data_IF_512781752171
#
_entry.id   IF_512781752171
#
_cell.length_a   1.000
_cell.length_b   1.000
_cell.length_c   1.000
_cell.angle_alpha   90.00
_cell.angle_beta   90.00
_cell.angle_gamma   90.00
#
_symmetry.space_group_name_H-M   'P 1'
#
loop_
_entity.id
_entity.type
_entity.pdbx_description
1 polymer ?
#
# COMPACT_ATOMS: atom_id res chain seq x y z
N UNK A 1 -15.62 4.77 0.26
CA UNK A 1 -15.10 3.80 1.33
C UNK A 1 -15.29 2.32 0.77
N UNK A 2 -14.28 1.54 0.68
CA UNK A 2 -14.09 0.46 -0.12
C UNK A 2 -12.82 0.16 -0.69
N UNK A 3 -12.82 -1.39 -1.76
CA UNK A 3 -11.54 -1.15 -2.63
C UNK A 3 -12.44 -1.62 -3.59
N UNK A 4 -12.09 -1.10 -5.20
CA UNK A 4 -11.99 -1.14 -6.40
C UNK A 4 -10.95 -1.78 -7.16
N UNK A 5 -11.70 -2.94 -7.68
CA UNK A 5 -10.53 -4.24 -8.32
C UNK A 5 -9.78 -4.03 -9.72
N UNK A 6 -8.87 -4.03 -10.01
CA UNK A 6 -8.30 -4.51 -11.40
C UNK A 6 -7.30 -5.76 -11.76
N UNK A 7 -8.20 -6.28 -12.89
CA UNK A 7 -7.06 -7.65 -13.07
C UNK A 7 -6.31 -7.38 -13.91
N UNK A 8 -5.20 -8.22 -13.79
CA UNK A 8 -4.05 -8.49 -15.16
C UNK A 8 -3.69 -9.86 -15.19
N UNK A 9 -4.55 -10.02 -16.90
CA UNK A 9 -4.20 -11.40 -16.66
C UNK A 9 -2.90 -12.14 -16.98
N UNK A 10 -2.63 -13.65 -15.94
CA UNK A 10 -1.80 -14.27 -16.03
C UNK A 10 -1.60 -14.87 -17.83
N UNK A 11 -2.67 -15.00 -18.89
CA UNK A 11 -3.08 -15.74 -20.03
C UNK A 11 -2.41 -17.20 -19.83
N UNK A 12 -3.10 -18.29 -18.60
CA UNK A 12 -2.30 -19.17 -17.73
C UNK A 12 -0.82 -19.20 -17.76
N UNK A 13 0.07 -18.55 -17.99
CA UNK A 13 1.19 -18.93 -17.77
C UNK A 13 1.26 -19.26 -16.11
N UNK A 14 2.23 -19.79 -15.81
CA UNK A 14 2.83 -20.65 -14.70
C UNK A 14 3.73 -19.46 -14.37
N UNK A 15 3.34 -19.16 -12.46
CA UNK A 15 4.88 -18.17 -12.36
C UNK A 15 4.49 -18.71 -10.67
N UNK A 16 6.03 -18.36 -9.96
CA UNK A 16 6.08 -18.20 -8.40
C UNK A 16 6.74 -16.95 -8.40
N UNK A 17 7.18 -16.18 -9.18
CA UNK A 17 7.96 -14.62 -8.85
C UNK A 17 7.12 -13.30 -9.28
N UNK A 18 6.85 -12.63 -8.40
CA UNK A 18 6.15 -11.06 -9.24
C UNK A 18 6.97 -9.88 -8.40
N UNK A 19 7.59 -9.09 -8.95
CA UNK A 19 7.94 -8.13 -8.65
C UNK A 19 7.30 -6.97 -9.76
N UNK A 20 7.46 -5.47 -8.92
CA UNK A 20 6.67 -4.34 -9.73
C UNK A 20 7.38 -2.98 -8.34
N UNK A 21 6.58 -2.30 -9.60
CA UNK A 21 6.54 -1.09 -8.69
C UNK A 21 5.22 -0.23 -8.91
N UNK A 22 4.96 0.69 -8.03
CA UNK A 22 3.55 1.31 -8.24
C UNK A 22 4.63 3.07 -7.59
N UNK A 23 3.71 3.89 -8.50
CA UNK A 23 4.26 5.77 -7.97
C UNK A 23 2.50 6.23 -7.89
N UNK A 24 2.72 7.15 -6.97
CA UNK A 24 1.06 7.84 -6.54
C UNK A 24 1.68 8.86 -5.38
N UNK A 25 0.70 9.71 -5.39
CA UNK A 25 0.05 10.70 -4.54
C UNK A 25 -0.72 10.76 -3.78
N UNK A 26 -0.34 11.45 -2.53
CA UNK A 26 -1.18 11.78 -1.52
C UNK A 26 -2.82 12.57 -1.86
N UNK A 27 -3.60 12.42 -1.66
CA UNK A 27 -5.17 13.81 -1.76
C UNK A 27 -5.66 13.21 -0.16
N UNK A 28 -5.36 14.47 0.51
CA UNK A 28 -6.26 14.48 1.72
C UNK A 28 -5.50 13.56 2.73
N UNK A 29 -6.07 13.26 3.95
CA UNK A 29 -5.37 12.60 4.86
C UNK A 29 -5.82 10.59 5.40
N UNK A 30 -5.23 10.22 4.26
CA UNK A 30 -5.49 8.56 4.29
C UNK A 30 -4.81 7.90 5.75
N UNK A 31 -5.14 6.84 6.11
CA UNK A 31 -4.79 6.81 7.55
C UNK A 31 -4.19 5.17 7.54
N UNK A 32 -3.23 4.98 6.56
CA UNK A 32 -2.64 4.00 6.75
C UNK A 32 -2.56 2.60 6.79
N UNK A 33 -2.22 2.15 7.37
CA UNK A 33 -3.03 0.54 7.50
C UNK A 33 -3.76 0.01 8.66
N UNK A 34 -4.75 -0.99 8.67
CA UNK A 34 -5.55 -1.41 9.60
C UNK A 34 -5.58 -2.68 10.28
N UNK A 35 -5.67 -2.77 11.53
CA UNK A 35 -7.13 -2.03 12.35
C UNK A 35 -6.34 -1.05 13.06
N UNK A 36 -5.36 -0.39 12.72
CA UNK A 36 -4.74 0.92 13.73
C UNK A 36 -6.08 1.72 14.11
N UNK A 37 -6.43 2.44 12.90
CA UNK A 37 -7.35 3.39 13.00
C UNK A 37 -8.71 3.05 13.52
N UNK A 38 -8.94 2.00 13.61
CA UNK A 38 -10.52 1.47 14.13
C UNK A 38 -11.85 1.12 13.17
N UNK A 39 -12.14 0.49 13.36
CA UNK A 39 -14.04 0.06 12.49
C UNK A 39 -13.46 -0.85 11.08
N UNK A 40 -12.59 -0.31 10.61
CA UNK A 40 -12.10 -1.16 9.39
C UNK A 40 -11.27 -2.37 9.14
N UNK A 41 -11.74 -3.39 8.45
CA UNK A 41 -11.89 -5.03 8.23
C UNK A 41 -10.31 -5.16 8.11
N UNK A 42 -9.84 -6.45 9.17
CA UNK A 42 -8.65 -6.61 8.86
C UNK A 42 -8.34 -7.56 8.11
N UNK A 43 -8.96 -7.97 7.46
CA UNK A 43 -8.96 -9.27 6.09
C UNK A 43 -8.41 -8.89 5.20
N UNK A 44 -8.04 -9.83 4.14
CA UNK A 44 -7.67 -9.36 2.88
C UNK A 44 -8.42 -9.46 1.80
N UNK A 45 -10.06 -9.40 1.91
CA UNK A 45 -10.86 -8.96 1.41
C UNK A 45 -11.35 -7.60 1.41
N UNK A 46 -10.75 -7.25 2.82
CA UNK A 46 -11.71 -6.00 3.15
C UNK A 46 -10.24 -4.36 3.22
N UNK A 47 -10.98 -3.55 3.22
CA UNK A 47 -10.37 -2.02 3.20
C UNK A 47 -8.92 -2.31 4.53
N UNK A 48 -8.52 -3.02 4.51
CA UNK A 48 -7.26 -3.07 5.35
C UNK A 48 -5.92 -1.88 5.16
N UNK A 49 -6.05 -1.17 4.09
CA UNK A 49 -5.08 -0.25 4.35
C UNK A 49 -5.91 0.92 3.04
N UNK A 50 -5.69 2.23 3.34
CA UNK A 50 -5.45 3.28 2.58
C UNK A 50 -4.23 3.23 1.14
N UNK A 51 -4.62 3.01 0.06
CA UNK A 51 -3.40 2.87 -0.66
C UNK A 51 -3.50 1.58 -1.78
N UNK A 52 -2.80 1.00 -1.60
CA UNK A 52 -2.71 -0.43 -3.26
C UNK A 52 -2.35 -1.85 -2.03
N UNK A 53 -3.38 -2.79 -2.47
CA UNK A 53 -3.47 -4.08 -2.08
C UNK A 53 -3.19 -4.93 -3.41
N UNK A 54 -2.33 -5.50 -3.75
CA UNK A 54 -1.66 -6.52 -4.66
C UNK A 54 -2.14 -8.34 -4.37
N UNK A 55 -2.90 -8.87 -4.65
CA UNK A 55 -3.23 -10.42 -4.61
C UNK A 55 -3.72 -11.12 -6.00
N UNK A 56 -3.33 -12.45 -6.09
CA UNK A 56 -3.40 -13.10 -6.68
C UNK A 56 -4.81 -14.50 -6.15
N UNK A 57 -5.61 -14.99 -7.16
CA UNK A 57 -6.73 -15.92 -6.94
C UNK A 57 -7.80 -15.19 -6.81
N UNK A 58 -8.82 -15.75 -7.17
CA UNK A 58 -10.35 -15.01 -6.28
C UNK A 58 -10.91 -15.28 -5.49
N UNK A 59 -10.90 -16.58 -4.41
CA UNK A 59 -11.82 -16.96 -3.63
C UNK A 59 -11.01 -18.43 -3.67
N UNK A 60 -9.75 -18.13 -1.99
CA UNK A 60 -9.74 -17.29 -1.31
C UNK A 60 -8.55 -16.61 -2.28
N UNK A 61 -8.71 -14.69 -1.83
CA UNK A 61 -7.58 -14.40 -2.19
C UNK A 61 -6.59 -14.19 -1.76
N UNK A 62 -4.90 -14.71 -2.12
CA UNK A 62 -3.51 -14.75 -1.89
C UNK A 62 -2.83 -13.38 -1.88
N UNK A 63 -1.94 -12.88 -1.05
CA UNK A 63 -1.68 -12.17 -0.94
C UNK A 63 0.01 -11.97 -1.32
N UNK A 64 0.41 -10.42 -2.16
CA UNK A 64 1.33 -10.68 -2.85
C UNK A 64 2.11 -9.00 -2.34
N UNK A 65 1.57 -8.00 -2.34
CA UNK A 65 2.25 -6.95 -1.40
C UNK A 65 1.19 -5.94 -1.43
N UNK A 66 1.83 -4.80 -0.52
CA UNK A 66 0.75 -3.54 -0.16
C UNK A 66 1.65 -2.19 0.00
N UNK A 67 0.82 -1.38 -0.90
CA UNK A 67 1.33 0.36 -1.08
C UNK A 67 0.45 0.61 -0.32
N UNK A 68 0.77 1.23 1.22
CA UNK A 68 -0.21 2.56 2.22
C UNK A 68 0.22 3.56 1.83
N UNK A 69 -0.25 4.74 2.95
CA UNK A 69 -0.28 5.86 2.69
C UNK A 69 -0.61 6.21 4.06
N UNK A 70 0.28 6.96 4.78
CA UNK A 70 0.23 7.42 5.87
C UNK A 70 -0.17 8.86 6.15
N UNK A 71 -1.18 9.11 6.78
CA UNK A 71 -1.51 10.59 6.93
C UNK A 71 -0.38 11.86 7.08
N UNK A 72 0.57 11.74 7.80
CA UNK A 72 1.61 12.36 7.47
C UNK A 72 2.85 12.22 8.02
N UNK A 73 4.00 12.60 7.90
CA UNK A 73 5.15 12.11 7.47
C UNK A 73 5.70 12.27 9.53
N UNK A 74 5.41 12.86 10.33
CA UNK A 74 5.49 13.09 11.20
C UNK A 74 4.47 12.67 12.33
N UNK A 75 4.28 11.59 12.16
CA UNK A 75 3.09 10.70 12.91
C UNK A 75 3.50 9.51 13.50
N UNK A 76 2.88 9.30 14.90
CA UNK A 76 3.47 7.92 15.63
C UNK A 76 1.46 7.45 15.83
N UNK A 77 0.73 8.03 15.57
CA UNK A 77 -0.61 7.34 15.45
C UNK A 77 -1.05 6.55 15.37
N UNK A 78 -2.05 5.81 14.90
CA UNK A 78 -2.68 5.19 14.66
C UNK A 78 -2.79 4.97 12.67
N UNK A 79 -2.72 6.05 12.66
CA UNK A 79 -2.67 6.74 10.93
C UNK A 79 -1.21 6.60 10.38
N UNK A 80 -0.44 6.68 11.09
CA UNK A 80 1.10 6.26 11.08
C UNK A 80 1.74 5.61 10.28
N UNK A 81 2.53 5.39 9.10
CA UNK A 81 2.99 3.74 9.30
C UNK A 81 3.90 3.36 10.05
N UNK A 82 3.57 1.67 9.92
CA UNK A 82 4.16 0.90 10.55
C UNK A 82 5.62 1.11 11.12
N UNK A 83 6.47 1.35 9.60
CA UNK A 83 7.86 1.63 9.76
C UNK A 83 8.42 3.02 10.23
N UNK A 84 6.97 4.28 10.62
CA UNK A 84 7.07 5.22 11.29
C UNK A 84 8.55 5.07 12.87
N UNK A 85 9.22 5.85 12.79
CA UNK A 85 9.75 5.53 14.15
C UNK A 85 9.43 6.08 15.54
N UNK A 86 9.05 4.97 16.46
CA UNK A 86 8.08 5.13 17.44
C UNK A 86 6.49 4.79 16.82
N UNK A 87 6.29 4.47 16.36
CA UNK A 87 5.19 3.85 15.52
C UNK A 87 4.79 2.72 16.58
N UNK A 88 3.37 2.09 16.86
CA UNK A 88 2.93 1.34 17.48
C UNK A 88 2.11 0.67 16.44
N UNK A 89 1.97 0.80 15.19
CA UNK A 89 0.63 0.35 14.35
C UNK A 89 1.39 -1.25 13.81
N UNK A 90 -0.21 -2.11 13.47
CA UNK A 90 1.06 -3.16 13.33
C UNK A 90 0.57 -3.52 11.79
N UNK A 91 0.77 -4.09 11.04
CA UNK A 91 0.48 -5.01 9.91
C UNK A 91 -0.74 -6.33 9.93
N UNK A 92 -1.98 -6.25 9.36
CA UNK A 92 -2.25 -7.40 9.29
C UNK A 92 -0.82 -8.63 9.21
N UNK A 93 -1.17 -10.22 9.46
CA UNK A 93 -0.23 -11.28 9.84
C UNK A 93 0.32 -11.35 8.38
N UNK A 94 -1.04 -11.78 7.62
CA UNK A 94 -0.21 -11.76 6.08
C UNK A 94 0.33 -10.87 5.30
N UNK A 95 0.13 -9.36 5.43
CA UNK A 95 1.31 -8.60 4.67
C UNK A 95 2.79 -8.35 5.66
N UNK A 96 2.31 -8.99 6.60
CA UNK A 96 4.18 -8.65 7.22
C UNK A 96 4.71 -7.79 7.31
N UNK A 97 6.28 -8.15 6.59
CA UNK A 97 6.64 -7.31 5.98
C UNK A 97 6.94 -6.74 4.24
N UNK A 98 5.98 -7.63 3.38
CA UNK A 98 5.82 -6.91 2.24
C UNK A 98 5.14 -6.15 1.92
N UNK A 99 5.64 -4.89 2.19
CA UNK A 99 4.58 -3.59 2.64
C UNK A 99 5.83 -2.37 2.10
N UNK A 100 5.62 -1.67 1.08
CA UNK A 100 5.38 0.46 1.58
C UNK A 100 4.48 1.00 2.09
N UNK A 101 5.16 1.90 2.78
CA UNK A 101 4.33 3.16 3.71
C UNK A 101 5.06 3.96 3.82
N UNK A 102 4.66 5.40 3.07
CA UNK A 102 4.94 6.50 2.80
C UNK A 102 3.61 7.73 2.68
N UNK A 103 4.02 8.97 3.27
CA UNK A 103 2.81 10.37 3.04
C UNK A 103 3.51 10.96 2.41
N UNK A 104 2.61 11.87 1.84
CA UNK A 104 3.36 12.94 0.94
C UNK A 104 3.35 14.15 1.78
N UNK A 105 3.04 14.57 2.77
CA UNK A 105 3.23 15.72 3.40
C UNK A 105 3.74 15.39 4.91
N UNK A 106 4.23 16.15 5.81
CA UNK A 106 4.75 16.70 6.73
C UNK A 106 3.38 17.33 7.86
N UNK A 107 2.25 17.68 7.58
CA UNK A 107 1.10 17.84 8.33
C UNK A 107 -0.58 17.44 7.36
N UNK A 108 -1.07 17.30 8.37
CA UNK A 108 -2.51 17.05 8.18
C UNK A 108 -3.36 17.85 7.24
N UNK A 109 -4.17 17.67 6.38
CA UNK A 109 -5.06 18.14 5.53
C UNK A 109 -5.95 17.37 4.88
N UNK A 110 -7.48 17.58 4.69
CA UNK A 110 -8.61 16.39 4.19
C UNK A 110 -8.84 17.39 2.66
N UNK A 111 -8.49 17.89 2.00
CA UNK A 111 -8.99 18.58 0.89
C UNK A 111 -7.51 18.78 -0.10
N UNK A 112 -6.52 18.52 0.33
CA UNK A 112 -5.34 18.94 -0.58
C UNK A 112 -4.90 17.69 -1.33
N UNK A 113 -3.98 18.24 -2.55
CA UNK A 113 -3.51 17.37 -2.99
C UNK A 113 -1.69 18.02 -2.55
N UNK A 114 -1.02 16.89 -2.86
CA UNK A 114 0.16 16.90 -3.08
C UNK A 114 1.25 16.32 -3.60
N UNK A 115 1.45 16.88 -4.49
CA UNK A 115 2.45 16.75 -6.22
C UNK A 115 3.42 16.47 -5.80
N UNK A 116 4.14 17.27 -4.97
CA UNK A 116 5.72 17.90 -5.06
C UNK A 116 6.34 16.39 -3.78
N UNK A 117 5.70 15.20 -3.34
CA UNK A 117 5.91 14.00 -2.72
C UNK A 117 5.65 12.88 -3.25
N UNK A 118 6.31 11.97 -3.88
CA UNK A 118 6.09 11.38 -4.70
C UNK A 118 6.05 9.73 -3.71
N UNK A 119 4.61 9.22 -3.29
CA UNK A 119 4.81 7.93 -2.77
C UNK A 119 4.68 7.08 -2.98
N UNK A 120 5.86 6.10 -2.38
CA UNK A 120 6.81 4.91 -2.55
C UNK A 120 8.01 5.10 -2.77
N UNK A 121 8.66 5.80 -3.55
CA UNK A 121 9.59 6.08 -4.42
C UNK A 121 11.24 6.38 -3.34
N UNK A 122 11.30 6.25 -2.21
CA UNK A 122 12.41 5.72 -1.09
C UNK A 122 12.48 7.49 -1.12
N UNK A 123 11.95 8.09 -1.42
CA UNK A 123 12.16 9.81 -1.14
C UNK A 123 11.47 10.70 -0.48
N UNK A 124 12.19 12.04 0.04
CA UNK A 124 11.27 12.89 1.02
C UNK A 124 10.81 12.85 2.24
N UNK A 125 11.24 11.31 2.87
CA UNK A 125 10.33 10.98 4.09
C UNK A 125 11.46 11.62 5.15
N UNK A 126 11.21 12.32 5.57
CA UNK A 126 11.50 13.31 6.71
C UNK A 126 11.46 12.78 8.16
N UNK A 127 11.52 13.34 8.81
CA UNK A 127 11.58 13.13 10.70
C UNK A 127 11.08 11.34 10.87
N UNK A 128 10.26 11.23 11.32
CA UNK A 128 9.74 9.67 11.53
C UNK A 128 9.34 8.77 10.57
N UNK A 129 9.28 9.50 9.49
CA UNK A 129 9.09 8.20 8.60
C UNK A 129 10.30 7.80 7.50
N UNK A 130 11.01 8.39 8.09
CA UNK A 130 13.08 8.05 7.52
C UNK A 130 12.86 6.39 7.49
N UNK A 131 12.53 5.42 8.43
CA UNK A 131 12.69 4.13 8.08
C UNK A 131 11.95 3.68 7.32
N UNK A 132 10.91 3.84 6.81
CA UNK A 132 9.85 3.54 5.73
C UNK A 132 10.59 3.41 4.31
N UNK A 133 11.20 4.30 4.01
CA UNK A 133 12.34 4.88 2.52
C UNK A 133 13.74 3.99 2.95
N UNK A 134 14.29 3.58 4.14
CA UNK A 134 15.51 2.34 3.83
C UNK A 134 15.87 1.44 3.38
N UNK A 135 14.57 0.79 2.25
CA UNK A 135 14.82 -0.35 2.20
C UNK A 135 15.49 0.04 0.47
N UNK A 136 17.01 -0.93 -0.04
CA UNK A 136 17.13 -0.70 -0.77
C UNK A 136 17.05 -1.06 -2.43
N UNK A 137 15.25 -1.79 -1.92
CA UNK A 137 14.78 -2.18 -2.99
C UNK A 137 13.72 -1.29 -3.80
N UNK A 138 13.30 -0.12 -2.87
CA UNK A 138 12.58 0.98 -3.38
C UNK A 138 12.55 1.42 -4.68
N UNK A 139 12.18 1.80 -5.52
CA UNK A 139 10.13 1.49 -5.70
C UNK A 139 10.15 0.07 -5.92
N UNK A 140 11.27 -1.03 -5.96
CA UNK A 140 10.66 -2.24 -6.38
C UNK A 140 10.58 -3.28 -5.57
N UNK A 141 9.13 -3.90 -5.49
CA UNK A 141 8.72 -5.05 -4.42
C UNK A 141 9.15 -6.53 -5.40
N UNK A 142 10.12 -7.50 -4.78
CA UNK A 142 9.75 -9.21 -5.43
C UNK A 142 9.40 -9.91 -4.39
N UNK A 143 8.14 -10.42 -4.58
CA UNK A 143 7.96 -11.59 -4.16
C UNK A 143 7.83 -13.11 -4.83
N UNK A 144 8.26 -14.28 -3.67
CA UNK A 144 8.33 -14.93 -4.27
C UNK A 144 6.51 -15.96 -3.55
N UNK A 145 6.29 -16.82 -4.75
CA UNK A 145 5.20 -17.45 -4.39
C UNK A 145 5.21 -18.71 -3.40
N UNK A 146 4.90 -19.30 -2.18
CA UNK A 146 4.91 -20.66 -1.67
C UNK A 146 4.88 -21.78 -3.22
N UNK A 147 4.10 -21.65 -4.13
CA UNK A 147 3.66 -22.68 -5.38
C UNK A 147 3.72 -21.80 -6.43
N UNK A 148 3.60 -23.05 -7.93
CA UNK A 148 3.30 -21.99 -8.88
C UNK A 148 2.13 -21.52 -9.14
N UNK A 149 1.48 -21.00 -9.57
CA UNK A 149 -0.05 -20.40 -9.82
C UNK A 149 -0.01 -19.87 -11.28
N UNK A 150 -1.23 -19.95 -11.87
CA UNK A 150 -1.80 -19.45 -13.04
C UNK A 150 -2.86 -18.38 -12.87
N UNK A 151 -3.39 -18.31 -11.81
CA UNK A 151 -4.45 -17.15 -11.05
C UNK A 151 -3.76 -15.81 -11.86
N UNK A 152 -4.72 -14.66 -12.56
CA UNK A 152 -4.74 -13.54 -12.73
C UNK A 152 -3.93 -12.91 -11.46
N UNK A 153 -3.04 -11.72 -11.59
CA UNK A 153 -3.52 -11.02 -10.28
C UNK A 153 -3.86 -9.89 -10.33
N UNK A 154 -4.47 -9.50 -9.16
CA UNK A 154 -5.61 -8.13 -8.85
C UNK A 154 -4.54 -7.38 -8.31
N UNK A 155 -5.37 -5.91 -8.93
CA UNK A 155 -4.86 -5.16 -7.90
C UNK A 155 -5.94 -4.29 -7.48
N UNK A 156 -6.02 -3.89 -6.38
CA UNK A 156 -7.23 -3.16 -5.29
C UNK A 156 -6.77 -1.60 -4.93
N UNK A 157 -7.56 -0.70 -5.30
CA UNK A 157 -6.99 0.63 -4.91
C UNK A 157 -8.40 0.84 -3.61
N UNK A 158 -7.95 0.93 -2.41
CA UNK A 158 -8.08 0.70 -1.32
C UNK A 158 -8.20 2.22 -0.56
N UNK A 159 -9.29 2.83 0.10
CA UNK A 159 -9.62 3.77 0.97
C UNK A 159 -10.81 3.39 2.06
N UNK A 160 -10.29 3.76 3.15
CA UNK A 160 -11.15 4.06 4.38
C UNK A 160 -12.16 5.40 4.24
N UNK A 161 -11.93 6.36 3.72
CA UNK A 161 -13.05 7.71 3.12
C UNK A 161 -12.88 7.59 2.21
N UNK A 162 -14.18 7.53 1.50
CA UNK A 162 -14.15 8.46 0.26
C UNK A 162 -13.81 9.35 -0.41
N UNK A 163 -13.30 9.78 -1.41
CA UNK A 163 -12.91 11.28 -1.89
C UNK A 163 -14.18 12.21 -1.26
N UNK A 164 -13.58 13.56 -1.26
CA UNK A 164 -12.56 14.03 -1.17
C UNK A 164 -11.26 14.05 0.34
N UNK A 165 -11.85 12.94 0.86
CA UNK A 165 -11.59 12.63 2.66
C UNK A 165 -9.78 12.15 2.37
N UNK A 166 -9.84 11.15 1.39
CA UNK A 166 -8.81 10.52 1.17
C UNK A 166 -8.72 9.89 -0.06
N UNK A 167 -7.83 10.09 -0.51
CA UNK A 167 -7.44 9.66 -2.63
C UNK A 167 -6.31 9.36 -2.51
N UNK A 168 -6.07 8.10 -3.09
CA UNK A 168 -4.28 7.89 -3.85
C UNK A 168 -4.54 7.90 -5.32
N UNK A 169 -4.13 9.44 -5.87
CA UNK A 169 -3.93 8.68 -7.21
C UNK A 169 -2.85 8.08 -7.61
N UNK A 170 -3.05 7.54 -8.40
CA UNK A 170 -1.82 6.56 -8.98
C UNK A 170 -1.56 6.91 -10.33
N UNK A 171 -0.38 7.22 -10.93
CA UNK A 171 -0.10 7.42 -12.37
C UNK A 171 0.79 6.33 -12.99
N UNK A 172 1.70 5.45 -12.02
CA UNK A 172 2.46 4.21 -12.85
C UNK A 172 1.95 3.39 -11.40
N UNK A 173 1.74 2.01 -12.38
CA UNK A 173 1.71 0.62 -11.85
C UNK A 173 2.39 -0.23 -12.94
N UNK A 174 3.51 -1.32 -12.49
CA UNK A 174 3.97 -1.86 -12.98
C UNK A 174 4.33 -3.44 -12.24
N UNK A 175 3.54 -4.67 -12.93
CA UNK A 175 3.91 -5.65 -12.70
C UNK A 175 4.61 -6.78 -13.18
N UNK A 176 4.99 -7.58 -13.09
CA UNK A 176 6.07 -8.84 -14.10
C UNK A 176 5.56 -9.75 -12.70
N UNK A 177 5.49 -11.09 -13.63
CA UNK A 177 4.95 -12.38 -13.33
C UNK A 177 6.37 -13.47 -13.68
N UNK A 178 7.37 -14.19 -12.94
CA UNK A 178 8.25 -15.06 -13.72
C UNK A 178 7.93 -16.36 -13.18
#
# INVERSE_FOLDING_TARGET
DGCNSTFFSAIGLNYTKVCGQARGYQFGAPEGIYPNGGAESRYIDGTYVDGLSITYGSNPHQYIWTYAVGGYEDETSAYSCPCNNGSTTATPSYVGNDYYCESGTTSYATNKFYPDDIMWDGQQCDYLESPCCSSSTIPWFTKTLPQSVTDDIELRMCSSRGYPNEATPIDIIEIYIR
#
